data_IF_750956377933
#
_entry.id   IF_750956377933
#
_cell.length_a   1.000
_cell.length_b   1.000
_cell.length_c   1.000
_cell.angle_alpha   90.00
_cell.angle_beta   90.00
_cell.angle_gamma   90.00
#
_symmetry.space_group_name_H-M   'P 1'
#
loop_
_entity.id
_entity.type
_entity.pdbx_description
1 polymer ?
#
# COMPACT_ATOMS: atom_id res chain seq x y z
N UNK A 1 -13.05 -14.65 16.45
CA UNK A 1 -13.93 -13.64 15.73
C UNK A 1 -14.22 -12.50 16.55
N UNK A 2 -13.89 -11.87 17.45
CA UNK A 2 -14.15 -10.71 18.12
C UNK A 2 -12.92 -10.24 17.56
N UNK A 3 -11.76 -10.36 18.02
CA UNK A 3 -10.07 -10.28 17.65
C UNK A 3 -10.61 -9.40 16.25
N UNK A 4 -10.52 -10.29 15.57
CA UNK A 4 -10.76 -9.88 14.33
C UNK A 4 -11.86 -8.75 13.43
N UNK A 5 -13.08 -8.72 14.59
CA UNK A 5 -13.77 -7.41 14.46
C UNK A 5 -12.94 -6.44 14.50
N UNK A 6 -12.95 -6.30 16.10
CA UNK A 6 -11.86 -5.62 16.20
C UNK A 6 -10.63 -4.75 15.66
N UNK A 7 -9.99 -5.62 15.20
CA UNK A 7 -9.00 -5.61 14.06
C UNK A 7 -9.45 -4.70 12.69
N UNK A 8 -10.51 -4.93 12.41
CA UNK A 8 -11.25 -4.52 11.33
C UNK A 8 -11.68 -3.06 11.42
N UNK A 9 -12.75 -2.82 12.73
CA UNK A 9 -13.11 -1.73 13.68
C UNK A 9 -11.87 -0.56 13.52
N UNK A 10 -11.04 -1.12 14.07
CA UNK A 10 -9.72 0.16 14.17
C UNK A 10 -9.07 0.24 13.22
N UNK A 11 -8.99 -0.22 12.12
CA UNK A 11 -8.11 -0.09 10.87
C UNK A 11 -9.35 0.39 9.92
N UNK A 12 -10.43 0.20 9.90
CA UNK A 12 -11.13 0.84 8.87
C UNK A 12 -11.78 2.92 9.52
N UNK A 13 -11.81 2.77 10.56
CA UNK A 13 -11.64 4.13 11.61
C UNK A 13 -11.01 4.86 11.02
N UNK A 14 -9.45 4.54 10.93
CA UNK A 14 -8.36 4.98 10.81
C UNK A 14 -8.06 5.35 9.05
N UNK A 15 -8.82 4.55 8.53
CA UNK A 15 -8.96 4.95 6.95
C UNK A 15 -9.67 5.92 6.44
N UNK A 16 -11.29 6.06 7.30
CA UNK A 16 -12.42 6.78 7.34
C UNK A 16 -11.75 8.07 7.43
N UNK A 17 -10.70 8.01 8.62
CA UNK A 17 -10.00 9.46 9.05
C UNK A 17 -9.22 10.12 7.90
N UNK A 18 -8.70 9.05 7.54
CA UNK A 18 -7.59 9.47 6.44
C UNK A 18 -8.13 10.01 4.76
N UNK A 19 -9.77 9.33 5.14
CA UNK A 19 -10.06 10.10 3.65
C UNK A 19 -10.82 11.34 4.23
N UNK A 20 -11.42 11.52 5.36
CA UNK A 20 -11.76 12.99 5.48
C UNK A 20 -11.23 14.06 5.49
N UNK A 21 -9.64 13.65 6.05
CA UNK A 21 -8.49 14.61 5.77
C UNK A 21 -8.14 15.10 4.68
N UNK A 22 -8.51 14.25 4.14
CA UNK A 22 -7.98 14.36 2.50
C UNK A 22 -8.64 15.10 1.43
N UNK A 23 -9.92 14.74 1.76
CA UNK A 23 -11.22 15.81 1.45
C UNK A 23 -11.13 17.12 1.58
N UNK A 24 -10.55 17.78 2.61
CA UNK A 24 -10.58 18.83 3.42
C UNK A 24 -8.86 19.77 3.32
N UNK A 25 -8.26 18.88 3.41
CA UNK A 25 -6.75 18.93 3.27
C UNK A 25 -5.82 18.32 2.19
N UNK A 26 -5.97 18.74 0.68
CA UNK A 26 -5.50 17.27 0.06
C UNK A 26 -4.23 17.03 -0.05
N UNK A 27 -3.25 18.52 0.48
CA UNK A 27 -1.62 18.18 0.67
C UNK A 27 -1.65 17.40 2.19
N UNK A 28 -2.16 18.06 3.13
CA UNK A 28 -2.15 17.20 4.54
C UNK A 28 -2.45 15.81 4.50
N UNK A 29 -3.59 15.42 3.41
CA UNK A 29 -4.10 14.68 3.18
C UNK A 29 -3.02 13.44 2.59
N UNK A 30 -2.42 14.00 1.46
CA UNK A 30 -1.09 13.18 1.05
C UNK A 30 -0.20 12.76 1.46
N UNK A 31 0.31 13.69 2.09
CA UNK A 31 1.17 12.87 3.83
C UNK A 31 0.56 12.55 4.38
N UNK A 32 -0.40 11.98 4.96
CA UNK A 32 -0.55 11.01 5.57
C UNK A 32 -0.84 9.70 4.84
N UNK A 33 -1.45 9.99 4.09
CA UNK A 33 -1.78 8.98 2.96
C UNK A 33 -0.20 8.38 2.50
N UNK A 34 0.63 9.49 2.22
CA UNK A 34 2.26 8.16 1.96
C UNK A 34 2.77 7.73 2.97
N UNK A 35 2.29 7.79 4.37
CA UNK A 35 2.36 6.85 5.44
C UNK A 35 1.73 5.51 4.96
N UNK A 36 2.76 4.12 4.84
CA UNK A 36 2.35 3.15 5.13
C UNK A 36 1.34 2.92 5.97
N UNK A 37 0.16 2.80 5.96
CA UNK A 37 -0.89 2.97 7.23
C UNK A 37 -1.46 1.64 7.28
N UNK A 38 -1.59 0.88 6.24
CA UNK A 38 -2.21 -0.51 6.06
C UNK A 38 -0.75 -1.33 6.69
N UNK A 39 0.42 -0.94 6.33
CA UNK A 39 1.60 -2.21 5.99
C UNK A 39 1.90 -1.85 7.92
N UNK A 40 1.93 -0.37 8.34
CA UNK A 40 2.26 -0.60 9.68
C UNK A 40 1.37 -1.45 10.26
N UNK A 41 -0.05 -1.18 10.22
CA UNK A 41 -1.20 -2.03 11.29
C UNK A 41 -1.24 -3.44 11.33
N UNK A 42 -0.54 -3.94 9.43
CA UNK A 42 0.23 -4.92 9.48
C UNK A 42 0.96 -5.83 10.23
N UNK A 43 1.61 -4.73 10.45
CA UNK A 43 2.52 -5.44 11.55
C UNK A 43 2.76 -4.91 12.36
N UNK A 44 1.57 -4.02 13.34
CA UNK A 44 1.32 -4.44 14.69
C UNK A 44 0.98 -5.81 14.83
N UNK A 45 -0.01 -6.17 13.69
CA UNK A 45 -1.18 -7.02 14.03
C UNK A 45 -0.40 -8.55 13.92
N UNK A 46 0.77 -8.17 13.07
CA UNK A 46 1.30 -9.93 12.92
C UNK A 46 2.02 -9.87 14.34
N UNK A 47 3.11 -8.28 14.72
CA UNK A 47 3.62 -8.99 15.73
C UNK A 47 3.07 -9.26 16.93
N UNK A 48 1.68 -8.91 17.15
CA UNK A 48 0.99 -9.20 18.52
C UNK A 48 0.66 -11.10 18.30
N UNK A 49 0.37 -11.35 16.79
CA UNK A 49 -0.28 -12.49 16.44
C UNK A 49 1.00 -13.51 16.93
N UNK A 50 2.34 -13.05 16.05
CA UNK A 50 3.40 -13.83 16.13
C UNK A 50 4.45 -13.15 16.29
N UNK A 51 5.28 -12.93 17.44
CA UNK A 51 6.17 -11.95 17.87
C UNK A 51 7.87 -12.42 17.70
N UNK A 52 8.11 -12.99 15.99
CA UNK A 52 9.55 -13.36 15.63
C UNK A 52 10.16 -12.48 14.78
N UNK A 53 11.05 -12.19 15.26
CA UNK A 53 11.98 -10.90 14.73
C UNK A 53 12.42 -11.49 13.10
N UNK A 54 12.86 -12.76 12.96
CA UNK A 54 12.96 -13.38 11.71
C UNK A 54 11.89 -13.10 10.44
N UNK A 55 10.36 -13.74 11.26
CA UNK A 55 9.38 -13.35 10.47
C UNK A 55 9.71 -11.94 9.95
N UNK A 56 9.69 -10.80 11.10
CA UNK A 56 8.98 -9.39 11.08
C UNK A 56 10.00 -8.87 10.03
N UNK A 57 11.46 -9.01 10.33
CA UNK A 57 12.55 -8.61 9.70
C UNK A 57 12.12 -8.96 8.15
N UNK A 58 11.71 -10.42 7.61
CA UNK A 58 11.31 -10.99 6.30
C UNK A 58 10.59 -10.13 5.83
N UNK A 59 9.24 -9.87 6.23
CA UNK A 59 7.87 -8.98 6.12
C UNK A 59 8.37 -7.72 5.26
N UNK A 60 9.31 -6.98 6.59
CA UNK A 60 9.17 -5.80 6.24
C UNK A 60 10.28 -5.05 4.56
N UNK A 61 11.38 -6.41 4.75
CA UNK A 61 11.68 -6.51 3.62
C UNK A 61 11.14 -6.60 2.24
N UNK A 62 10.62 -7.68 2.27
CA UNK A 62 9.61 -7.58 1.14
C UNK A 62 8.49 -6.61 0.71
N UNK A 63 8.18 -6.09 2.18
CA UNK A 63 7.31 -5.01 1.70
C UNK A 63 7.85 -3.87 0.58
N UNK A 64 9.23 -3.68 1.30
CA UNK A 64 10.01 -2.59 0.32
C UNK A 64 10.34 -2.48 -0.76
N UNK A 65 10.53 -3.83 -0.92
CA UNK A 65 10.50 -4.37 -2.69
C UNK A 65 9.06 -4.42 -3.30
N UNK A 66 8.42 -4.89 -3.09
CA UNK A 66 6.72 -4.34 -3.47
C UNK A 66 6.14 -2.95 -3.17
N UNK A 67 6.54 -2.31 -2.66
CA UNK A 67 6.41 -0.74 -2.62
C UNK A 67 6.89 -0.08 -4.11
N UNK A 68 8.35 -0.71 -4.42
CA UNK A 68 9.00 0.19 -5.30
C UNK A 68 7.64 0.23 -6.51
N UNK A 69 7.70 -0.93 -6.98
CA UNK A 69 6.56 -0.82 -8.33
C UNK A 69 5.17 -0.21 -8.28
N UNK A 70 4.94 0.11 -7.12
CA UNK A 70 3.79 0.73 -6.84
C UNK A 70 3.59 2.55 -7.09
N UNK A 71 5.06 2.57 -6.57
CA UNK A 71 5.42 4.35 -6.83
C UNK A 71 5.03 4.57 -8.49
N UNK A 72 5.35 4.23 -9.63
CA UNK A 72 5.27 4.32 -10.80
C UNK A 72 3.16 4.84 -10.99
N UNK A 73 2.66 4.48 -10.25
CA UNK A 73 1.11 4.49 -10.18
C UNK A 73 0.80 6.22 -9.84
N UNK A 74 1.38 6.55 -8.95
CA UNK A 74 1.09 8.13 -8.21
C UNK A 74 2.38 8.91 -9.18
N UNK A 75 2.64 8.53 -10.37
CA UNK A 75 3.24 9.44 -10.78
C UNK A 75 2.59 9.95 -12.54
N UNK A 76 1.67 8.74 -12.73
CA UNK A 76 0.83 7.94 -13.73
C UNK A 76 -0.33 8.68 -13.52
N UNK A 77 -0.95 8.77 -12.48
CA UNK A 77 -2.27 9.10 -12.42
C UNK A 77 -2.46 10.77 -12.84
N UNK A 78 -1.33 10.98 -11.91
CA UNK A 78 -2.16 12.88 -11.90
C UNK A 78 -1.79 13.27 -13.48
N UNK A 79 -0.78 12.34 -14.39
CA UNK A 79 -0.64 13.12 -15.67
C UNK A 79 -1.83 12.78 -16.40
N UNK A 80 -2.31 11.09 -16.48
CA UNK A 80 -3.63 11.20 -17.28
C UNK A 80 -5.18 11.63 -16.29
N UNK A 81 -5.53 12.12 -14.85
CA UNK A 81 -6.26 12.98 -14.70
C UNK A 81 -6.26 14.25 -15.25
N UNK A 82 -5.27 15.16 -15.65
CA UNK A 82 -4.83 16.20 -16.23
C UNK A 82 -5.17 16.41 -17.26
N UNK A 83 -5.29 15.47 -18.47
CA UNK A 83 -5.27 15.18 -19.88
C UNK A 83 -6.89 14.58 -19.75
N UNK A 84 -8.06 14.69 -18.82
CA UNK A 84 -9.16 14.37 -19.12
C UNK A 84 -9.54 12.84 -19.02
N UNK A 85 -8.69 12.14 -18.48
CA UNK A 85 -9.30 10.77 -18.26
C UNK A 85 -9.75 10.70 -17.29
N UNK A 86 -10.82 9.99 -17.28
CA UNK A 86 -12.09 9.83 -16.20
C UNK A 86 -10.96 9.36 -15.02
N UNK A 87 -11.27 9.35 -13.49
CA UNK A 87 -10.65 9.21 -12.29
C UNK A 87 -10.91 7.56 -12.21
N UNK A 88 -11.97 6.63 -12.42
CA UNK A 88 -12.01 5.75 -12.57
C UNK A 88 -11.21 4.37 -13.36
N UNK A 89 -11.67 4.74 -14.40
CA UNK A 89 -10.35 4.40 -15.95
C UNK A 89 -8.72 4.76 -15.46
N UNK A 90 -8.35 5.72 -14.98
CA UNK A 90 -7.34 6.23 -14.52
C UNK A 90 -6.46 5.46 -12.94
N UNK A 91 -7.63 5.15 -12.70
CA UNK A 91 -6.96 4.17 -11.19
C UNK A 91 -6.92 2.84 -11.51
N UNK A 92 -8.02 1.96 -12.73
CA UNK A 92 -7.58 0.75 -13.34
C UNK A 92 -6.40 0.95 -13.90
N UNK A 93 -6.10 1.67 -15.14
CA UNK A 93 -4.46 1.73 -15.31
C UNK A 93 -3.70 1.59 -14.20
N UNK A 94 -3.67 2.53 -13.09
CA UNK A 94 -2.98 2.42 -12.49
C UNK A 94 -2.35 1.35 -11.57
N UNK A 95 -3.79 0.95 -11.54
CA UNK A 95 -3.74 -0.78 -10.61
C UNK A 95 -3.16 -1.77 -11.82
N UNK A 96 -3.96 -2.01 -12.99
CA UNK A 96 -3.25 -2.71 -13.94
C UNK A 96 -2.04 -2.54 -14.29
N UNK A 97 -1.36 -1.20 -14.34
CA UNK A 97 0.28 -0.97 -14.18
C UNK A 97 1.11 -1.50 -12.92
N UNK A 98 0.54 -1.75 -12.15
CA UNK A 98 1.31 -1.64 -10.53
C UNK A 98 1.21 -3.61 -10.72
N UNK A 99 -0.18 -3.96 -11.23
CA UNK A 99 -0.12 -5.38 -11.28
C UNK A 99 1.03 -6.11 -11.81
N UNK A 100 1.19 -5.46 -13.51
CA UNK A 100 1.93 -5.87 -14.09
C UNK A 100 3.94 -5.63 -13.72
N UNK A 101 3.75 -4.97 -12.86
CA UNK A 101 4.87 -4.41 -12.22
C UNK A 101 5.03 -5.71 -11.39
N UNK A 102 4.29 -5.84 -10.12
CA UNK A 102 4.40 -6.84 -9.47
C UNK A 102 4.79 -8.11 -9.84
N UNK A 103 4.30 -8.81 -10.89
CA UNK A 103 4.47 -9.89 -11.25
C UNK A 103 6.08 -9.67 -12.14
N UNK A 104 6.74 -8.74 -12.39
CA UNK A 104 7.56 -8.46 -12.78
C UNK A 104 8.98 -8.88 -11.90
N UNK A 105 8.41 -8.18 -10.82
CA UNK A 105 9.62 -8.01 -9.46
C UNK A 105 9.11 -9.37 -8.77
N UNK A 106 8.51 -10.39 -9.01
CA UNK A 106 7.87 -11.50 -8.71
C UNK A 106 9.29 -12.72 -9.19
N UNK A 107 9.00 -12.14 -10.36
CA UNK A 107 9.71 -12.62 -11.24
C UNK A 107 11.24 -12.94 -11.42
N UNK A 108 11.63 -11.70 -11.36
CA UNK A 108 13.01 -11.11 -11.10
C UNK A 108 13.43 -11.48 -10.21
N UNK A 109 12.51 -10.87 -8.74
CA UNK A 109 13.35 -11.13 -7.74
C UNK A 109 14.22 -12.52 -7.19
N UNK A 110 13.52 -13.13 -7.20
CA UNK A 110 14.51 -14.82 -6.78
C UNK A 110 15.92 -14.70 -7.65
N UNK A 111 16.27 -14.39 -9.44
CA UNK A 111 16.75 -14.52 -9.95
C UNK A 111 18.23 -13.22 -9.45
N UNK A 112 18.08 -12.49 -8.59
CA UNK A 112 18.48 -11.73 -7.92
C UNK A 112 18.82 -11.63 -6.87
N UNK A 113 18.37 -12.68 -6.21
CA UNK A 113 18.86 -13.15 -4.78
C UNK A 113 17.54 -12.15 -3.67
N UNK A 114 16.62 -11.88 -4.33
CA UNK A 114 15.81 -11.69 -3.15
C UNK A 114 14.18 -12.23 -2.90
N UNK A 115 14.15 -12.62 -1.71
CA UNK A 115 13.39 -13.47 -1.29
C UNK A 115 12.07 -12.91 -1.29
N UNK A 116 11.02 -13.08 -2.69
CA UNK A 116 10.14 -12.45 -2.56
C UNK A 116 8.79 -13.36 -2.74
#
# INVERSE_FOLDING_TARGET
MLYLVIKAGISGVIVAIVSEVAKRYPGFGALIASLPLVSVLGMVWLWHDKPDVQNMAAHVEATFWFVLPSLPMFLVMPVLLKNGVGFWQTLAIGCAMTILLYLGVTWVGPRIGLRL
#
